data_IF_196644655846
#
_entry.id   IF_196644655846
#
_cell.length_a   1.000
_cell.length_b   1.000
_cell.length_c   1.000
_cell.angle_alpha   90.00
_cell.angle_beta   90.00
_cell.angle_gamma   90.00
#
_symmetry.space_group_name_H-M   'P 1'
#
loop_
_entity.id
_entity.type
_entity.pdbx_description
1 polymer ?
#
# COMPACT_ATOMS: atom_id res chain seq x y z
N UNK A 1 -39.85 7.56 -47.48
CA UNK A 1 -37.96 7.82 -47.50
C UNK A 1 -38.13 7.92 -45.84
N UNK A 2 -37.88 6.79 -44.81
CA UNK A 2 -37.56 6.93 -43.34
C UNK A 2 -35.70 7.64 -43.36
N UNK A 3 -35.60 8.32 -42.68
CA UNK A 3 -34.72 8.90 -42.50
C UNK A 3 -34.19 7.80 -41.16
N UNK A 4 -33.46 6.89 -40.86
CA UNK A 4 -33.16 6.34 -39.24
C UNK A 4 -31.50 7.22 -39.34
N UNK A 5 -32.12 8.06 -38.31
CA UNK A 5 -30.60 8.87 -37.61
C UNK A 5 -29.94 7.54 -36.70
N UNK A 6 -29.08 7.80 -37.32
CA UNK A 6 -27.99 6.79 -36.25
C UNK A 6 -27.28 8.37 -35.63
N UNK A 7 -27.78 8.11 -34.18
CA UNK A 7 -26.82 8.84 -33.22
C UNK A 7 -25.48 7.82 -33.21
N UNK A 8 -23.98 8.09 -33.83
CA UNK A 8 -23.35 7.96 -33.27
C UNK A 8 -22.73 8.31 -31.74
N UNK A 9 -22.99 7.46 -30.70
CA UNK A 9 -22.56 7.80 -29.69
C UNK A 9 -21.39 7.41 -29.91
N UNK A 10 -21.23 8.33 -29.07
CA UNK A 10 -19.73 9.24 -28.84
C UNK A 10 -18.74 7.78 -28.27
N UNK A 11 -18.09 7.10 -28.21
CA UNK A 11 -17.21 6.24 -27.98
C UNK A 11 -16.55 6.90 -27.09
N UNK A 12 -16.62 6.58 -26.09
CA UNK A 12 -15.79 6.99 -24.65
C UNK A 12 -14.42 6.67 -25.04
N UNK A 13 -13.43 7.72 -24.92
CA UNK A 13 -12.16 7.24 -24.90
C UNK A 13 -11.63 6.79 -23.92
N UNK A 14 -10.98 5.54 -24.12
CA UNK A 14 -10.44 4.49 -23.38
C UNK A 14 -9.41 5.42 -22.67
N UNK A 15 -9.76 5.28 -20.98
CA UNK A 15 -8.57 5.87 -20.18
C UNK A 15 -7.43 5.90 -20.84
N UNK A 16 -6.03 6.31 -20.22
CA UNK A 16 -5.25 6.47 -20.92
C UNK A 16 -4.11 5.09 -20.12
N UNK A 17 -4.69 4.85 -19.13
CA UNK A 17 -4.22 3.71 -18.39
C UNK A 17 -4.54 2.10 -18.69
N UNK A 18 -5.31 2.11 -19.90
CA UNK A 18 -6.34 1.13 -20.33
C UNK A 18 -5.66 0.98 -21.16
N UNK A 19 -4.64 -0.23 -21.74
CA UNK A 19 -4.04 -0.77 -23.15
C UNK A 19 -5.01 -1.56 -23.87
N UNK A 20 -4.91 -1.42 -25.30
CA UNK A 20 -5.74 -2.43 -26.34
C UNK A 20 -5.77 -3.82 -25.86
N UNK A 21 -4.50 -4.48 -25.33
CA UNK A 21 -4.70 -5.78 -24.70
C UNK A 21 -4.95 -6.35 -23.54
N UNK A 22 -5.84 -5.37 -23.40
CA UNK A 22 -6.69 -5.26 -21.84
C UNK A 22 -5.41 -5.33 -20.72
N UNK A 23 -4.12 -5.06 -20.76
CA UNK A 23 -3.77 -4.85 -19.75
C UNK A 23 -3.64 -3.05 -19.06
N UNK A 24 -2.64 -2.78 -17.85
CA UNK A 24 -2.30 -1.46 -17.86
C UNK A 24 -1.35 -1.13 -17.69
N UNK A 25 -1.36 0.60 -17.65
CA UNK A 25 0.01 1.16 -17.66
C UNK A 25 -0.18 2.37 -16.77
N UNK A 26 1.13 2.60 -16.42
CA UNK A 26 1.51 3.94 -14.95
C UNK A 26 0.81 4.86 -15.60
N UNK A 27 0.12 5.91 -14.70
CA UNK A 27 0.22 6.95 -14.95
C UNK A 27 0.72 8.05 -16.34
N UNK A 28 0.51 9.05 -17.10
CA UNK A 28 1.19 9.78 -18.59
C UNK A 28 2.21 10.26 -18.01
N UNK A 29 3.62 10.37 -18.31
CA UNK A 29 4.99 10.97 -17.60
C UNK A 29 5.25 10.21 -16.70
N UNK A 30 5.06 8.97 -15.92
CA UNK A 30 5.68 7.83 -15.33
C UNK A 30 6.94 7.68 -15.45
N UNK A 31 8.08 7.48 -14.86
CA UNK A 31 9.17 7.00 -14.88
C UNK A 31 9.08 5.65 -15.84
N UNK A 32 10.21 5.45 -16.77
CA UNK A 32 10.04 4.40 -16.83
C UNK A 32 11.39 3.24 -16.61
N UNK A 33 11.22 1.69 -16.61
CA UNK A 33 12.55 0.78 -16.19
C UNK A 33 13.75 1.30 -16.83
N UNK A 34 14.70 1.12 -16.26
CA UNK A 34 16.00 1.97 -17.14
C UNK A 34 16.39 0.38 -18.05
N UNK A 35 16.65 0.86 -19.27
CA UNK A 35 16.91 -0.24 -20.37
C UNK A 35 18.06 -1.02 -20.28
N UNK A 36 18.53 -0.36 -19.43
CA UNK A 36 19.97 -1.19 -18.52
C UNK A 36 20.01 -2.07 -17.78
N UNK A 37 19.27 -1.75 -16.73
CA UNK A 37 18.61 -3.18 -16.22
C UNK A 37 18.57 -4.17 -15.93
N UNK A 38 19.49 -5.01 -15.72
CA UNK A 38 19.90 -6.86 -16.33
C UNK A 38 19.40 -7.31 -14.82
N UNK A 39 17.85 -8.02 -14.83
CA UNK A 39 17.70 -8.56 -13.60
C UNK A 39 17.88 -10.17 -13.82
N UNK A 40 18.82 -10.52 -12.39
CA UNK A 40 18.90 -11.60 -12.50
C UNK A 40 18.89 -12.21 -10.75
N UNK A 41 17.88 -12.56 -11.19
CA UNK A 41 17.39 -13.57 -9.60
C UNK A 41 18.47 -14.34 -9.32
N UNK A 42 19.58 -15.36 -9.48
CA UNK A 42 20.45 -15.91 -8.39
C UNK A 42 20.84 -14.80 -8.20
N UNK A 43 21.59 -13.41 -8.36
CA UNK A 43 22.17 -12.49 -7.99
C UNK A 43 21.62 -12.05 -6.88
N UNK A 44 20.12 -11.39 -7.25
CA UNK A 44 19.41 -10.90 -6.32
C UNK A 44 19.29 -11.96 -5.09
N UNK A 45 19.20 -13.02 -5.27
CA UNK A 45 19.28 -13.88 -4.03
C UNK A 45 19.95 -14.49 -3.04
N UNK A 46 22.13 -14.22 -3.92
CA UNK A 46 22.99 -14.47 -3.51
C UNK A 46 22.66 -13.10 -2.31
N UNK A 47 22.84 -11.44 -2.94
CA UNK A 47 23.38 -10.68 -2.11
C UNK A 47 21.69 -10.42 -1.09
N UNK A 48 20.65 -10.45 -1.13
CA UNK A 48 20.17 -10.37 -0.22
C UNK A 48 19.94 -11.63 1.08
N UNK A 49 21.01 -12.49 1.10
CA UNK A 49 21.23 -13.66 2.51
C UNK A 49 22.34 -12.34 2.76
N UNK A 50 22.85 -12.00 2.27
CA UNK A 50 24.12 -10.88 2.69
C UNK A 50 23.42 -10.00 3.72
N UNK A 51 22.02 -9.28 3.38
CA UNK A 51 21.28 -8.90 4.24
C UNK A 51 21.68 -9.02 5.76
N UNK A 52 22.08 -8.16 6.50
CA UNK A 52 21.79 -8.18 8.05
C UNK A 52 20.65 -8.43 8.71
N UNK A 53 20.18 -9.02 9.34
CA UNK A 53 18.78 -8.81 10.15
C UNK A 53 19.10 -8.53 11.89
N UNK A 54 19.33 -7.24 12.04
CA UNK A 54 19.70 -6.62 13.31
C UNK A 54 18.25 -6.14 13.54
N UNK A 55 17.20 -6.32 14.65
CA UNK A 55 16.37 -6.31 14.73
C UNK A 55 16.58 -5.46 16.45
N UNK A 56 16.51 -3.63 16.83
CA UNK A 56 16.14 -3.42 17.57
C UNK A 56 15.16 -3.82 18.62
N UNK A 57 15.53 -4.21 19.99
CA UNK A 57 14.91 -4.89 20.94
C UNK A 57 13.07 -3.98 21.20
N UNK A 58 13.27 -2.68 20.74
CA UNK A 58 12.04 -2.22 20.63
C UNK A 58 11.76 -2.23 19.59
N UNK A 59 11.44 -2.54 18.86
CA UNK A 59 11.14 -2.63 16.95
C UNK A 59 9.92 -3.47 17.23
N UNK A 60 9.44 -4.70 18.07
CA UNK A 60 8.31 -4.79 18.05
C UNK A 60 7.34 -5.46 19.34
N UNK A 61 6.16 -4.70 19.65
CA UNK A 61 5.65 -4.94 20.75
C UNK A 61 5.39 -6.32 21.18
N UNK A 62 5.36 -6.45 22.47
CA UNK A 62 4.83 -7.83 22.65
C UNK A 62 2.88 -8.33 22.16
N UNK A 63 2.60 -9.09 21.75
CA UNK A 63 1.59 -9.35 21.18
C UNK A 63 0.50 -9.51 22.13
N UNK A 64 0.80 -9.80 23.16
CA UNK A 64 -0.05 -9.48 24.54
C UNK A 64 -0.57 -7.95 24.49
N UNK A 65 0.77 -6.92 24.41
CA UNK A 65 0.03 -6.04 24.65
C UNK A 65 -0.52 -5.25 23.64
N UNK A 66 -0.16 -5.59 22.44
CA UNK A 66 -1.14 -5.73 21.37
C UNK A 66 -2.55 -5.78 21.45
N UNK A 67 -2.71 -6.82 22.20
CA UNK A 67 -4.33 -7.42 21.87
C UNK A 67 -4.83 -6.01 23.32
N UNK A 68 -3.69 -6.09 24.30
CA UNK A 68 -4.94 -5.22 25.17
C UNK A 68 -4.93 -3.78 24.77
N UNK A 69 -4.05 -3.14 24.53
CA UNK A 69 -3.80 -2.18 23.50
C UNK A 69 -5.36 -1.76 22.69
N UNK A 70 -5.60 -2.78 21.93
CA UNK A 70 -6.57 -3.18 20.58
C UNK A 70 -7.96 -3.09 21.26
N UNK A 71 -8.04 -3.72 22.44
CA UNK A 71 -9.31 -4.12 23.44
C UNK A 71 -9.36 -2.75 23.98
N UNK A 72 -8.35 -1.83 24.58
CA UNK A 72 -8.32 -0.28 25.41
C UNK A 72 -8.70 0.83 24.62
N UNK A 73 -8.84 0.47 23.02
CA UNK A 73 -9.23 1.41 22.18
C UNK A 73 -10.03 1.00 20.83
N UNK A 74 -11.36 -0.23 21.34
CA UNK A 74 -12.33 -0.73 20.59
C UNK A 74 -12.74 -0.03 20.22
N UNK A 75 -13.59 1.22 21.15
CA UNK A 75 -14.55 2.48 21.08
C UNK A 75 -13.82 3.75 20.70
N UNK A 76 -12.61 3.70 20.48
CA UNK A 76 -11.74 4.96 19.74
C UNK A 76 -11.22 4.37 18.05
N UNK A 77 -11.59 6.15 17.36
CA UNK A 77 -10.39 6.15 16.62
C UNK A 77 -9.07 5.63 16.39
N UNK A 78 -8.60 4.43 15.87
CA UNK A 78 -6.94 4.11 15.86
C UNK A 78 -6.31 4.16 15.01
N UNK A 79 -4.92 3.95 14.95
CA UNK A 79 -4.08 3.43 13.36
C UNK A 79 -3.48 1.80 14.57
N UNK A 80 -3.08 0.87 13.86
CA UNK A 80 -2.39 0.07 14.42
C UNK A 80 -2.06 -0.75 13.31
N UNK A 81 -0.23 -0.87 13.54
CA UNK A 81 0.69 -1.40 12.11
C UNK A 81 0.70 -3.25 12.67
N UNK A 82 0.09 -3.74 12.40
CA UNK A 82 0.08 -5.11 11.92
C UNK A 82 1.86 -5.55 11.29
N UNK A 83 2.39 -4.50 10.35
CA UNK A 83 3.31 -5.21 10.21
C UNK A 83 3.19 -5.25 8.58
N UNK A 84 4.64 -4.71 7.82
CA UNK A 84 4.63 -4.29 6.49
C UNK A 84 3.56 -3.74 5.98
N UNK A 85 3.18 -3.98 5.02
CA UNK A 85 1.68 -2.59 4.69
C UNK A 85 0.49 -3.35 5.17
N UNK A 86 -0.10 -4.02 6.38
CA UNK A 86 -0.94 -4.37 7.13
C UNK A 86 -1.31 -3.67 8.36
N UNK A 87 -2.10 -2.67 8.16
CA UNK A 87 -2.63 -2.02 8.80
C UNK A 87 -4.59 -2.24 9.16
N UNK A 88 -4.73 -1.95 11.00
CA UNK A 88 -5.87 -1.88 11.06
C UNK A 88 -6.23 -0.70 11.71
N UNK A 89 -7.21 0.16 10.93
CA UNK A 89 -7.66 1.48 10.89
C UNK A 89 -9.20 2.21 11.32
N UNK A 90 -8.90 2.30 12.77
CA UNK A 90 -10.84 2.09 13.24
C UNK A 90 -10.94 3.70 12.78
N UNK A 91 -12.35 3.98 12.38
CA UNK A 91 -12.87 5.29 11.89
C UNK A 91 -14.58 5.07 12.46
N UNK A 92 -14.92 5.71 12.99
CA UNK A 92 -16.13 5.59 14.17
C UNK A 92 -16.26 4.01 14.16
N UNK A 93 -17.50 3.58 14.09
CA UNK A 93 -17.69 2.05 13.32
C UNK A 93 -17.32 1.34 12.81
N UNK A 94 -16.39 1.81 11.98
CA UNK A 94 -15.83 1.28 10.57
C UNK A 94 -14.42 0.79 11.23
N UNK A 95 -14.09 -1.04 11.04
CA UNK A 95 -12.74 -1.25 11.07
C UNK A 95 -12.17 -2.09 9.80
N UNK A 96 -10.87 -0.79 9.50
CA UNK A 96 -10.92 -1.11 8.08
C UNK A 96 -8.94 -1.80 8.05
N UNK A 97 -8.97 -2.96 7.20
CA UNK A 97 -7.75 -3.57 7.48
C UNK A 97 -7.21 -3.09 5.89
N UNK A 98 -5.75 -2.94 5.58
CA UNK A 98 -5.11 -2.76 4.35
C UNK A 98 -4.00 -4.04 4.11
N UNK A 99 -4.46 -4.30 3.06
CA UNK A 99 -2.93 -5.93 2.47
C UNK A 99 -2.70 -6.43 3.18
N UNK A 100 -3.66 -7.73 3.44
CA UNK A 100 -3.39 -7.98 5.01
C UNK A 100 -2.72 -9.17 4.89
N UNK A 101 -1.21 -9.61 5.09
CA UNK A 101 -0.38 -10.66 4.85
C UNK A 101 0.08 -10.92 6.50
N UNK A 102 -0.30 -12.35 6.57
CA UNK A 102 -0.47 -13.48 7.67
C UNK A 102 -0.12 -14.22 7.30
N UNK A 103 0.72 -14.74 6.22
CA UNK A 103 1.77 -15.97 6.03
C UNK A 103 3.24 -15.53 6.11
N UNK A 104 4.14 -16.71 6.91
CA UNK A 104 5.25 -16.64 7.08
C UNK A 104 6.58 -16.25 5.22
N UNK A 105 5.71 -16.42 4.35
CA UNK A 105 6.44 -16.09 2.86
C UNK A 105 5.81 -15.71 2.20
N UNK A 106 6.29 -14.27 2.18
CA UNK A 106 5.98 -13.65 0.53
C UNK A 106 5.98 -14.13 -0.92
N UNK A 107 5.64 -15.09 -1.62
CA UNK A 107 5.53 -16.08 -2.32
C UNK A 107 4.52 -16.94 -2.61
N UNK A 108 4.95 -17.90 -3.49
CA UNK A 108 3.77 -18.86 -4.37
C UNK A 108 4.04 -19.64 -3.18
N UNK A 109 2.96 -20.53 -2.74
CA UNK A 109 2.60 -21.60 -1.76
C UNK A 109 3.78 -21.16 -0.60
N UNK A 110 5.11 -21.84 -0.46
CA UNK A 110 6.17 -22.19 0.34
C UNK A 110 7.28 -21.70 -0.02
N UNK A 111 7.51 -21.23 -1.24
CA UNK A 111 8.58 -20.67 -1.68
C UNK A 111 8.24 -18.57 -1.72
N UNK A 112 9.49 -17.95 -2.12
CA UNK A 112 9.95 -16.79 -1.89
C UNK A 112 10.28 -16.02 -0.46
N UNK A 113 10.57 -14.40 0.09
CA UNK A 113 11.18 -14.02 0.96
C UNK A 113 10.44 -14.88 2.15
N UNK A 114 10.96 -14.80 3.26
CA UNK A 114 10.41 -15.13 4.50
C UNK A 114 10.62 -13.84 5.19
N UNK A 115 9.50 -13.98 5.81
CA UNK A 115 9.31 -12.54 7.26
C UNK A 115 10.02 -13.04 8.00
N UNK A 116 10.92 -12.17 8.46
CA UNK A 116 12.02 -12.24 9.39
C UNK A 116 11.43 -11.55 11.10
N UNK A 117 10.05 -10.62 10.63
CA UNK A 117 9.09 -10.40 12.14
C UNK A 117 8.01 -11.03 11.36
N UNK A 118 7.26 -11.48 12.69
CA UNK A 118 5.88 -11.98 12.36
C UNK A 118 4.86 -10.64 12.51
N UNK A 119 3.85 -11.12 11.73
CA UNK A 119 2.40 -10.14 12.26
C UNK A 119 2.06 -9.64 13.70
N UNK A 120 2.51 -8.48 14.18
CA UNK A 120 2.32 -8.18 15.49
C UNK A 120 1.01 -9.11 16.24
N UNK A 121 -0.40 -9.30 15.39
CA UNK A 121 -0.99 -10.71 16.08
C UNK A 121 -1.36 -11.74 14.96
N UNK A 122 -1.91 -12.84 15.42
CA UNK A 122 -2.48 -13.60 14.41
C UNK A 122 -3.59 -13.59 13.72
N UNK A 123 -4.23 -13.63 12.45
CA UNK A 123 -4.56 -13.81 11.55
C UNK A 123 -6.88 -14.30 12.70
N UNK A 124 -6.41 -14.74 13.40
CA UNK A 124 -7.77 -15.46 14.53
C UNK A 124 -7.57 -14.32 15.20
N UNK A 125 -6.89 -13.22 15.71
CA UNK A 125 -7.22 -12.30 16.79
C UNK A 125 -7.48 -11.09 16.23
N UNK A 126 -7.49 -10.75 15.01
CA UNK A 126 -8.07 -9.60 14.99
C UNK A 126 -9.32 -8.90 14.90
N UNK A 127 -9.63 -7.77 15.23
CA UNK A 127 -10.79 -7.53 15.74
C UNK A 127 -11.74 -7.54 14.65
N UNK A 128 -13.32 -7.59 14.65
CA UNK A 128 -13.94 -7.70 13.48
C UNK A 128 -13.86 -6.38 12.08
N UNK A 129 -13.77 -6.81 11.32
CA UNK A 129 -13.22 -6.23 10.35
C UNK A 129 -14.50 -6.00 9.21
N UNK A 130 -14.86 -4.23 9.27
CA UNK A 130 -16.05 -4.19 8.01
C UNK A 130 -15.54 -3.80 6.71
N UNK A 131 -14.20 -3.22 6.59
CA UNK A 131 -13.71 -3.02 5.24
C UNK A 131 -12.13 -3.79 4.93
N UNK A 132 -12.16 -4.58 3.60
CA UNK A 132 -10.82 -5.07 3.26
C UNK A 132 -10.29 -4.01 1.86
N UNK A 133 -9.29 -3.66 2.06
CA UNK A 133 -8.73 -2.43 0.89
C UNK A 133 -7.51 -3.60 0.87
N UNK A 134 -7.06 -3.58 -0.82
CA UNK A 134 -6.39 -4.44 -1.35
C UNK A 134 -6.08 -3.52 -2.59
N UNK A 135 -4.46 -2.94 -2.11
CA UNK A 135 -4.01 -1.89 -3.07
C UNK A 135 -3.67 -3.01 -4.46
N UNK A 136 -3.13 -3.88 -4.96
CA UNK A 136 -2.51 -4.72 -5.74
C UNK A 136 -2.20 -5.90 -5.48
N UNK A 137 -1.88 -6.75 -6.52
CA UNK A 137 -2.00 -8.27 -6.39
C UNK A 137 0.18 -8.77 -5.95
N UNK A 138 1.13 -8.20 -5.92
CA UNK A 138 2.23 -8.49 -5.23
C UNK A 138 1.90 -9.58 -4.07
N UNK A 139 2.27 -10.40 -3.81
CA UNK A 139 2.58 -11.54 -2.91
C UNK A 139 3.16 -10.82 -1.81
N UNK A 140 3.49 -9.94 -1.50
CA UNK A 140 3.78 -9.41 -0.11
C UNK A 140 2.48 -8.06 0.24
N UNK A 141 1.52 -8.15 -0.51
CA UNK A 141 0.32 -7.29 -0.73
C UNK A 141 -0.82 -8.39 -0.30
N UNK A 142 -1.09 -9.57 -1.47
CA UNK A 142 -2.42 -10.28 -1.53
C UNK A 142 -2.08 -11.34 -1.22
N UNK A 143 -2.02 -11.74 -0.24
CA UNK A 143 -2.13 -12.79 0.81
C UNK A 143 -2.93 -13.57 0.35
N UNK A 144 -2.99 -15.09 -0.58
CA UNK A 144 -3.66 -16.12 -1.05
C UNK A 144 -4.19 -16.74 -0.01
N UNK A 145 -3.14 -16.99 1.02
CA UNK A 145 -3.67 -17.93 2.50
C UNK A 145 -4.55 -16.85 3.35
N UNK A 146 -4.47 -15.95 4.10
CA UNK A 146 -4.84 -15.13 4.46
C UNK A 146 -6.22 -14.70 3.52
N UNK A 147 -6.61 -14.37 2.66
CA UNK A 147 -7.49 -13.96 1.68
C UNK A 147 -8.34 -15.32 2.25
N UNK A 148 -8.39 -16.83 1.87
CA UNK A 148 -9.17 -17.87 2.03
C UNK A 148 -9.24 -17.84 3.49
N UNK A 149 -8.48 -17.65 4.47
CA UNK A 149 -9.02 -17.96 6.08
C UNK A 149 -9.20 -16.54 6.38
N UNK A 150 -9.17 -15.75 5.66
CA UNK A 150 -10.00 -14.21 6.82
C UNK A 150 -11.32 -14.61 7.48
N UNK A 151 -11.59 -14.17 8.61
CA UNK A 151 -12.21 -14.77 9.34
C UNK A 151 -13.87 -14.27 8.69
N UNK A 152 -13.44 -12.59 8.84
CA UNK A 152 -15.04 -11.89 8.08
C UNK A 152 -15.23 -11.96 7.06
N UNK A 153 -15.81 -13.17 6.25
CA UNK A 153 -16.12 -13.08 4.70
C UNK A 153 -17.33 -11.88 4.37
N UNK A 154 -18.30 -10.82 5.50
CA UNK A 154 -18.96 -10.70 4.94
C UNK A 154 -18.43 -9.28 5.15
N UNK A 155 -17.07 -8.84 5.02
CA UNK A 155 -16.78 -7.57 5.18
C UNK A 155 -16.76 -7.21 3.73
N UNK A 156 -17.20 -5.49 3.37
CA UNK A 156 -16.89 -5.11 1.90
C UNK A 156 -15.46 -4.90 1.45
N UNK A 157 -15.15 -5.24 0.17
CA UNK A 157 -13.75 -5.67 -0.52
C UNK A 157 -13.91 -4.62 -1.10
N UNK A 158 -12.88 -3.20 -1.39
CA UNK A 158 -12.71 -2.52 -2.24
C UNK A 158 -11.25 -2.32 -3.07
N UNK A 159 -10.96 -2.67 -4.15
CA UNK A 159 -9.87 -3.29 -4.61
C UNK A 159 -10.05 -2.83 -6.51
N UNK A 160 -8.87 -2.46 -7.01
CA UNK A 160 -8.54 -2.17 -8.31
C UNK A 160 -9.10 -2.96 -9.10
N UNK A 161 -9.63 -2.83 -10.65
CA UNK A 161 -9.77 -3.59 -11.48
C UNK A 161 -9.00 -4.96 -11.69
N UNK A 162 -10.11 -6.27 -12.03
CA UNK A 162 -9.62 -7.39 -12.16
C UNK A 162 -8.95 -8.40 -10.73
N UNK A 163 -8.64 -7.60 -9.78
CA UNK A 163 -8.79 -8.40 -8.46
C UNK A 163 -9.49 -9.19 -7.91
N UNK A 164 -10.85 -8.77 -8.02
CA UNK A 164 -12.03 -9.70 -7.31
C UNK A 164 -12.18 -10.72 -7.99
N UNK A 165 -11.49 -11.91 -8.81
CA UNK A 165 -11.59 -12.85 -9.05
C UNK A 165 -10.62 -13.98 -7.86
N UNK A 166 -10.03 -13.17 -7.36
CA UNK A 166 -9.09 -14.04 -6.32
C UNK A 166 -9.96 -13.55 -4.73
N UNK A 167 -11.10 -13.15 -4.59
CA UNK A 167 -12.22 -12.83 -3.58
C UNK A 167 -13.36 -13.73 -3.72
N UNK A 168 -13.56 -15.23 -4.56
CA UNK A 168 -14.76 -15.89 -4.24
C UNK A 168 -16.07 -16.12 -3.43
N UNK A 169 -15.22 -15.95 -1.95
CA UNK A 169 -16.06 -16.78 -0.77
C UNK A 169 -16.27 -15.56 -0.50
N UNK A 170 -16.26 -14.24 -0.85
CA UNK A 170 -16.88 -12.56 -0.28
C UNK A 170 -17.99 -12.37 -0.52
N UNK A 171 -18.87 -11.63 -0.12
CA UNK A 171 -20.49 -11.38 -0.66
C UNK A 171 -20.45 -10.06 -1.24
N UNK A 172 -19.43 -9.07 -0.91
CA UNK A 172 -19.38 -7.60 -1.40
C UNK A 172 -18.00 -7.31 -1.79
N UNK A 173 -17.66 -7.42 -2.82
CA UNK A 173 -16.73 -7.72 -3.84
C UNK A 173 -16.77 -6.25 -4.61
N UNK A 174 -16.00 -5.18 -4.31
CA UNK A 174 -15.98 -3.99 -5.10
C UNK A 174 -14.96 -4.00 -5.96
N UNK A 175 -14.77 -3.77 -7.20
CA UNK A 175 -13.83 -2.81 -8.05
C UNK A 175 -14.19 -1.84 -8.83
N UNK A 176 -12.83 -0.89 -8.49
CA UNK A 176 -12.62 0.27 -8.67
C UNK A 176 -11.25 -0.03 -9.88
N UNK A 177 -11.64 1.59 -11.18
CA UNK A 177 -10.41 2.27 -11.80
C UNK A 177 -10.02 3.79 -10.87
N UNK A 178 -9.33 3.96 -11.37
CA UNK A 178 -8.96 5.10 -10.91
C UNK A 178 -9.64 6.30 -11.47
N UNK A 179 -9.85 7.30 -10.17
CA UNK A 179 -10.67 8.14 -9.73
C UNK A 179 -12.28 7.65 -9.63
N UNK A 180 -12.34 6.41 -9.62
CA UNK A 180 -13.80 6.03 -8.85
C UNK A 180 -14.18 5.72 -7.54
N UNK A 181 -14.68 6.02 -6.99
CA UNK A 181 -15.09 6.25 -5.66
C UNK A 181 -16.26 5.06 -5.07
N UNK A 182 -16.49 4.73 -4.17
CA UNK A 182 -17.84 4.23 -3.48
C UNK A 182 -17.73 4.67 -1.60
N UNK A 183 -18.62 4.91 -1.55
CA UNK A 183 -19.88 5.32 -0.83
C UNK A 183 -19.94 3.83 0.70
N UNK A 184 -18.83 3.94 1.62
CA UNK A 184 -18.61 2.93 2.09
C UNK A 184 -19.84 2.77 3.79
N UNK A 185 -20.28 3.94 3.50
CA UNK A 185 -21.40 4.01 4.94
C UNK A 185 -21.67 5.56 4.80
N UNK A 186 -22.17 6.40 5.49
CA UNK A 186 -22.64 7.52 6.11
C UNK A 186 -21.14 8.66 5.90
N UNK A 187 -20.30 8.09 6.79
CA UNK A 187 -18.93 8.66 7.05
C UNK A 187 -18.11 8.82 5.98
N UNK A 188 -17.70 7.71 5.65
CA UNK A 188 -16.59 7.04 5.12
C UNK A 188 -17.30 6.99 3.75
N UNK A 189 -16.23 7.54 2.66
CA UNK A 189 -16.11 7.48 1.10
C UNK A 189 -14.65 7.10 0.76
N UNK A 190 -14.07 5.96 0.14
CA UNK A 190 -12.91 5.58 -0.52
C UNK A 190 -13.11 6.06 -2.27
N UNK A 191 -12.02 6.44 -2.68
CA UNK A 191 -11.22 6.70 -3.98
C UNK A 191 -10.38 5.99 -4.19
N UNK A 192 -10.14 5.11 -5.05
CA UNK A 192 -9.19 4.54 -6.08
C UNK A 192 -8.55 5.61 -6.58
N UNK A 193 -7.07 5.80 -6.51
CA UNK A 193 -5.95 7.28 -7.04
C UNK A 193 -5.04 6.17 -7.80
N UNK A 194 -4.52 6.84 -8.89
CA UNK A 194 -3.34 6.24 -9.59
C UNK A 194 -1.97 6.56 -8.76
N UNK A 195 -1.37 5.33 -9.03
CA UNK A 195 0.11 5.07 -8.58
C UNK A 195 0.75 4.79 -9.47
N UNK A 196 2.44 4.53 -9.24
CA UNK A 196 3.87 4.46 -10.21
C UNK A 196 4.26 3.03 -9.69
N UNK A 197 3.45 2.12 -10.18
CA UNK A 197 3.74 0.92 -9.98
C UNK A 197 3.18 -0.51 -11.06
N UNK A 198 3.23 -1.61 -10.77
CA UNK A 198 3.03 -2.84 -11.62
C UNK A 198 2.50 -3.55 -11.16
N UNK A 199 1.62 -4.76 -11.46
CA UNK A 199 1.17 -6.14 -11.10
C UNK A 199 1.64 -7.31 -11.74
N UNK A 200 1.78 -8.20 -11.13
CA UNK A 200 2.12 -9.62 -11.38
C UNK A 200 2.19 -10.94 -10.29
N UNK A 201 1.60 -11.98 -10.67
CA UNK A 201 2.00 -12.86 -9.79
C UNK A 201 2.41 -14.23 -10.26
N UNK A 202 1.68 -14.58 -11.76
CA UNK A 202 2.35 -15.12 -12.52
C UNK A 202 3.41 -15.38 -13.80
N UNK A 203 3.56 -16.51 -14.62
CA UNK A 203 4.19 -16.14 -15.71
C UNK A 203 3.86 -15.18 -16.96
N UNK A 204 2.50 -15.09 -17.10
CA UNK A 204 1.83 -14.61 -18.10
C UNK A 204 0.75 -13.21 -17.70
N UNK A 205 0.76 -12.96 -16.72
CA UNK A 205 0.24 -11.89 -16.50
C UNK A 205 0.48 -10.61 -15.69
N UNK A 206 1.54 -9.93 -16.30
CA UNK A 206 1.91 -8.78 -16.12
C UNK A 206 1.18 -7.78 -16.38
N UNK A 207 1.36 -6.62 -15.64
CA UNK A 207 -0.10 -5.67 -15.91
C UNK A 207 -1.38 -5.95 -16.09
N UNK A 208 -1.61 -7.40 -16.25
CA UNK A 208 -3.53 -7.72 -16.61
C UNK A 208 -4.46 -7.37 -15.12
N UNK A 209 -3.92 -7.09 -14.13
CA UNK A 209 -4.87 -6.57 -12.92
C UNK A 209 -3.96 -4.99 -13.14
N UNK A 210 -5.29 -4.06 -12.25
CA UNK A 210 -4.55 -2.39 -11.93
C UNK A 210 -3.69 -2.48 -10.61
N UNK A 211 -3.51 -1.45 -10.36
CA UNK A 211 -2.75 -1.04 -8.62
C UNK A 211 -3.62 0.05 -8.32
N UNK A 212 -3.63 0.59 -7.39
CA UNK A 212 -3.71 1.75 -6.63
C UNK A 212 -3.27 2.51 -5.44
N UNK A 213 -3.76 3.55 -5.21
CA UNK A 213 -3.77 4.33 -3.97
C UNK A 213 -5.51 4.30 -3.60
N UNK A 214 -5.64 4.43 -2.03
CA UNK A 214 -6.84 4.35 -2.08
C UNK A 214 -6.93 6.05 -1.03
N UNK A 215 -7.72 6.56 -1.29
CA UNK A 215 -7.73 8.06 -0.62
C UNK A 215 -9.35 7.40 0.30
N UNK A 216 -9.27 7.71 1.66
CA UNK A 216 -10.08 7.34 2.24
C UNK A 216 -10.58 8.85 2.84
N UNK A 217 -11.64 9.35 3.13
CA UNK A 217 -12.60 10.48 3.52
C UNK A 217 -13.39 10.29 4.46
N UNK A 218 -13.35 10.56 5.58
CA UNK A 218 -13.61 10.75 6.98
C UNK A 218 -14.16 11.69 7.75
N UNK A 219 -15.31 12.34 7.47
CA UNK A 219 -15.79 13.28 8.55
C UNK A 219 -15.00 14.42 8.05
N UNK A 220 -14.77 15.17 7.31
CA UNK A 220 -13.72 16.14 6.29
C UNK A 220 -12.42 15.84 6.45
N UNK A 221 -12.16 14.69 7.05
CA UNK A 221 -10.47 14.63 7.26
C UNK A 221 -10.20 13.40 5.29
N UNK A 222 -9.14 13.62 5.57
CA UNK A 222 -8.73 12.41 4.31
C UNK A 222 -7.01 11.81 4.72
N UNK A 223 -7.22 10.34 4.65
CA UNK A 223 -6.27 9.96 4.81
C UNK A 223 -6.24 9.00 3.21
N UNK A 224 -4.80 9.23 3.43
CA UNK A 224 -4.08 8.18 1.76
C UNK A 224 -3.71 7.17 2.51
N UNK A 225 -3.77 6.00 2.12
CA UNK A 225 -3.36 4.45 1.83
C UNK A 225 -2.74 4.44 0.60
N UNK A 226 -1.24 4.83 0.57
CA UNK A 226 -0.61 4.34 -0.25
C UNK A 226 -0.46 3.09 -1.03
N UNK A 227 -0.31 2.74 -2.22
CA UNK A 227 -0.15 1.16 -2.77
C UNK A 227 1.48 1.35 -3.12
N UNK A 228 2.63 0.31 -3.08
CA UNK A 228 3.59 0.70 -3.85
C UNK A 228 4.01 1.44 -4.62
N UNK A 229 4.84 2.23 -4.60
CA UNK A 229 4.89 3.31 -5.85
C UNK A 229 6.41 3.65 -5.78
N UNK A 230 6.96 3.90 -7.05
CA UNK A 230 7.85 4.97 -6.96
C UNK A 230 7.45 6.44 -7.09
N UNK A 231 8.53 7.19 -7.45
CA UNK A 231 8.09 8.87 -7.71
C UNK A 231 7.55 9.06 -8.85
N UNK A 232 6.37 9.88 -9.06
CA UNK A 232 6.11 10.38 -10.26
C UNK A 232 5.01 11.74 -10.62
N UNK A 233 4.96 12.68 -11.54
CA UNK A 233 4.61 13.86 -11.21
C UNK A 233 3.02 13.79 -11.34
N UNK A 234 2.56 12.49 -11.44
CA UNK A 234 1.00 12.54 -10.86
C UNK A 234 0.65 13.12 -9.19
N UNK A 235 1.66 12.92 -8.56
CA UNK A 235 1.72 13.06 -6.97
C UNK A 235 1.38 14.63 -6.56
N UNK A 236 1.93 15.46 -7.71
CA UNK A 236 1.65 16.78 -7.72
C UNK A 236 0.28 16.84 -8.22
N UNK A 237 -0.43 16.41 -9.27
CA UNK A 237 -1.72 16.20 -9.66
C UNK A 237 -2.83 16.15 -8.70
N UNK A 238 -2.67 14.78 -8.12
CA UNK A 238 -3.08 14.52 -6.90
C UNK A 238 -3.20 15.58 -5.59
N UNK A 239 -2.46 15.67 -5.10
CA UNK A 239 -1.91 16.96 -4.24
C UNK A 239 -2.58 18.36 -4.79
N UNK A 240 -2.87 19.01 -6.08
CA UNK A 240 -3.67 19.67 -6.29
C UNK A 240 -5.49 19.49 -6.36
N UNK A 241 -5.36 18.60 -6.81
CA UNK A 241 -7.16 17.77 -6.87
C UNK A 241 -7.54 17.66 -5.72
N UNK A 242 -6.67 16.70 -4.37
CA UNK A 242 -7.55 16.38 -3.53
C UNK A 242 -7.01 16.68 -2.33
N UNK A 243 -6.09 17.48 -2.64
CA UNK A 243 -5.09 18.16 -1.16
C UNK A 243 -5.63 18.86 -0.62
N UNK A 244 -5.09 19.70 1.02
CA UNK A 244 -4.21 19.24 1.69
C UNK A 244 -4.83 17.51 1.77
N UNK A 245 -3.96 16.69 2.23
CA UNK A 245 -4.11 15.04 2.58
C UNK A 245 -3.77 15.16 4.32
N UNK A 246 -4.39 14.96 5.48
CA UNK A 246 -4.28 15.35 6.81
C UNK A 246 -3.24 13.88 6.99
N UNK A 247 -3.36 12.83 6.19
CA UNK A 247 -2.56 11.61 6.80
C UNK A 247 -2.06 10.94 5.65
N UNK A 248 -1.00 10.86 5.17
CA UNK A 248 -0.71 9.50 4.36
C UNK A 248 -0.08 8.45 4.96
N UNK A 249 0.24 7.27 4.37
CA UNK A 249 1.19 6.11 4.63
C UNK A 249 1.60 5.91 3.57
N UNK A 250 3.05 5.17 3.54
CA UNK A 250 3.65 5.54 2.08
C UNK A 250 5.12 4.60 2.30
N UNK A 251 5.36 3.54 1.51
CA UNK A 251 6.47 2.76 1.21
C UNK A 251 7.70 3.78 1.54
N UNK A 252 8.76 3.29 2.52
CA UNK A 252 9.80 3.83 2.56
C UNK A 252 10.95 2.52 2.47
N UNK A 253 10.42 1.75 1.91
CA UNK A 253 11.67 0.51 1.61
C UNK A 253 11.37 -0.46 0.59
N UNK A 254 12.27 -1.32 0.05
CA UNK A 254 12.34 -2.05 -0.77
C UNK A 254 13.16 -0.59 -2.13
N UNK A 255 13.80 -0.32 -1.90
CA UNK A 255 14.34 0.56 -2.95
C UNK A 255 15.67 0.07 -3.80
N UNK A 256 16.55 -0.51 -2.83
CA UNK A 256 17.86 -0.56 -3.27
C UNK A 256 17.98 -2.09 -3.78
N UNK A 257 18.14 -1.89 -5.17
CA UNK A 257 17.85 -3.32 -6.00
C UNK A 257 19.50 -3.77 -6.96
N UNK A 258 20.92 -2.66 -6.06
CA UNK A 258 22.14 -2.72 -6.74
C UNK A 258 22.53 -4.14 -6.53
N UNK A 259 23.30 -4.94 -7.80
CA UNK A 259 23.90 -4.33 -8.68
C UNK A 259 22.88 -4.55 -9.92
N UNK A 260 21.22 -5.06 -10.09
CA UNK A 260 20.54 -5.60 -10.59
C UNK A 260 20.00 -4.35 -11.25
N UNK A 261 19.82 -3.26 -10.68
CA UNK A 261 19.13 -1.77 -10.90
C UNK A 261 20.93 -1.03 -10.94
N UNK A 262 21.23 -0.45 -12.05
CA UNK A 262 22.32 0.73 -12.61
C UNK A 262 22.73 1.58 -11.31
N UNK A 263 21.78 1.82 -10.76
CA UNK A 263 21.65 3.21 -9.90
C UNK A 263 21.51 2.43 -8.22
N UNK A 264 22.27 2.85 -7.36
CA UNK A 264 22.02 2.42 -5.85
C UNK A 264 21.14 3.00 -5.34
N UNK A 265 20.14 2.40 -4.89
CA UNK A 265 19.04 3.67 -3.86
C UNK A 265 17.95 4.00 -4.41
N UNK A 266 17.85 3.90 -5.72
CA UNK A 266 16.76 4.04 -6.35
C UNK A 266 16.27 2.79 -7.07
N UNK A 267 14.79 2.78 -7.12
CA UNK A 267 14.09 2.42 -7.79
C UNK A 267 12.62 3.31 -8.17
N UNK A 268 12.24 2.57 -9.97
CA UNK A 268 11.47 3.03 -11.01
C UNK A 268 9.86 2.97 -9.68
N UNK A 269 9.49 1.91 -9.67
CA UNK A 269 8.75 1.00 -8.53
C UNK A 269 8.09 1.07 -7.10
N UNK A 270 9.43 1.59 -6.42
CA UNK A 270 9.27 1.96 -4.76
C UNK A 270 10.39 3.17 -4.37
N UNK A 271 9.60 3.85 -3.71
CA UNK A 271 10.52 5.21 -3.64
C UNK A 271 11.00 4.69 -2.43
N UNK A 272 12.66 5.38 -2.23
CA UNK A 272 13.39 5.54 -0.89
C UNK A 272 12.84 6.62 -0.10
N UNK A 273 13.09 6.43 1.30
CA UNK A 273 12.62 7.45 2.17
C UNK A 273 12.66 8.98 2.11
N UNK A 274 13.55 9.62 1.14
CA UNK A 274 13.55 10.90 0.62
C UNK A 274 12.52 11.02 -0.59
N UNK A 275 11.95 10.36 -1.32
CA UNK A 275 11.19 10.47 -2.69
C UNK A 275 9.58 10.03 -1.60
N UNK A 276 9.70 8.96 -0.37
CA UNK A 276 8.45 9.14 0.07
C UNK A 276 7.91 10.74 0.65
N UNK A 277 8.89 10.81 1.29
CA UNK A 277 9.00 12.51 1.90
C UNK A 277 8.59 13.81 0.48
N UNK A 278 8.94 13.37 -0.46
CA UNK A 278 8.69 14.10 -1.86
C UNK A 278 7.36 14.15 -2.42
N UNK A 279 7.27 12.77 -2.60
CA UNK A 279 5.06 12.43 -2.38
C UNK A 279 4.37 12.99 -1.78
N UNK A 280 4.78 13.13 -0.43
CA UNK A 280 3.99 13.65 0.64
C UNK A 280 3.59 15.11 0.83
N UNK A 281 5.36 15.86 0.17
CA UNK A 281 5.31 17.04 0.07
C UNK A 281 3.85 17.22 -1.11
N UNK A 282 4.13 16.82 -2.68
CA UNK A 282 3.35 17.08 -3.22
C UNK A 282 1.90 16.65 -3.46
N UNK A 283 1.63 15.52 -2.55
CA UNK A 283 0.31 15.26 -1.83
C UNK A 283 -0.27 16.43 -0.98
N UNK A 284 0.72 17.23 -0.27
CA UNK A 284 0.68 18.33 0.31
C UNK A 284 -0.20 18.08 1.62
N UNK A 285 0.88 16.70 2.23
CA UNK A 285 0.27 15.89 3.45
C UNK A 285 0.40 17.15 4.43
N UNK A 286 -0.02 16.77 5.31
CA UNK A 286 0.32 17.45 7.08
C UNK A 286 1.01 16.28 8.03
N UNK A 287 0.66 15.04 7.79
CA UNK A 287 1.36 14.31 8.35
C UNK A 287 1.86 12.78 7.65
N UNK A 288 2.60 11.69 7.85
CA UNK A 288 2.74 10.96 7.21
C UNK A 288 3.68 9.93 7.85
N UNK A 289 3.03 8.27 7.45
CA UNK A 289 3.36 7.31 8.00
C UNK A 289 4.46 6.22 7.13
N UNK A 290 5.88 6.14 7.70
CA UNK A 290 6.50 5.41 6.49
C UNK A 290 5.77 3.89 7.11
N UNK A 291 5.95 2.93 5.89
CA UNK A 291 5.50 1.98 5.82
C UNK A 291 5.97 0.90 4.98
N UNK A 292 6.24 -0.81 4.69
CA UNK A 292 6.36 -1.81 4.26
C UNK A 292 8.38 -1.09 4.23
N UNK A 293 8.50 -1.77 5.41
CA UNK A 293 9.54 -2.02 5.67
C UNK A 293 9.93 -2.54 7.32
N UNK A 294 10.79 -3.46 7.60
CA UNK A 294 11.03 -4.03 9.06
C UNK A 294 10.55 -5.32 9.14
N UNK A 295 10.10 -6.16 7.99
CA UNK A 295 9.67 -7.19 8.42
C UNK A 295 9.92 -8.46 7.45
N UNK A 296 10.71 -8.24 5.93
CA UNK A 296 10.40 -9.08 5.00
C UNK A 296 11.75 -8.55 4.24
N UNK A 297 12.62 -9.29 3.89
CA UNK A 297 13.95 -8.40 3.07
C UNK A 297 13.30 -8.75 1.41
N UNK A 298 13.09 -7.61 1.22
CA UNK A 298 12.66 -7.62 -0.29
C UNK A 298 13.57 -6.56 -1.32
N UNK A 299 14.37 -6.53 -0.62
CA UNK A 299 15.49 -5.54 -1.53
C UNK A 299 16.58 -5.64 -0.50
N UNK A 300 18.12 -4.84 -0.85
CA UNK A 300 19.19 -4.69 -0.33
C UNK A 300 19.89 -3.47 0.67
N UNK A 301 18.90 -2.84 0.58
CA UNK A 301 19.17 -1.95 2.02
C UNK A 301 18.78 -2.34 2.98
N UNK A 302 19.90 -1.59 3.53
CA UNK A 302 19.65 -2.13 5.38
C UNK A 302 18.84 -2.07 5.99
N UNK A 303 18.05 -2.91 6.99
CA UNK A 303 16.55 -3.09 7.60
C UNK A 303 16.62 -2.31 8.27
N UNK A 304 17.00 -1.52 8.93
CA UNK A 304 17.22 -0.58 10.02
C UNK A 304 17.13 1.33 9.28
N UNK A 305 17.51 1.29 7.76
CA UNK A 305 17.92 2.35 6.95
C UNK A 305 16.60 3.07 6.59
N UNK A 306 15.66 2.52 6.15
CA UNK A 306 14.67 3.37 5.91
C UNK A 306 13.96 4.38 6.91
N UNK A 307 13.78 3.86 8.00
CA UNK A 307 13.11 4.72 8.77
C UNK A 307 13.98 5.64 9.75
N UNK A 308 15.16 5.62 9.42
CA UNK A 308 16.37 6.69 9.66
C UNK A 308 16.61 7.63 9.31
N UNK A 309 16.70 7.22 7.62
CA UNK A 309 16.77 8.18 6.51
C UNK A 309 15.26 8.86 6.42
N UNK A 310 14.21 8.19 6.60
CA UNK A 310 12.62 8.91 6.59
C UNK A 310 12.73 10.18 7.90
N UNK A 311 13.24 9.66 9.12
CA UNK A 311 13.21 11.04 10.41
C UNK A 311 14.17 11.54 9.61
N UNK A 312 15.28 11.61 9.43
CA UNK A 312 16.51 12.60 9.12
C UNK A 312 16.36 13.23 7.97
N UNK A 313 15.28 12.80 7.19
CA UNK A 313 15.05 13.69 5.89
C UNK A 313 14.17 14.74 5.99
N UNK A 314 12.97 14.10 6.97
CA UNK A 314 11.44 15.50 6.99
C UNK A 314 11.66 16.56 7.14
N UNK A 315 12.51 17.60 7.88
CA UNK A 315 12.55 18.70 7.90
C UNK A 315 13.28 19.52 6.62
N UNK A 316 13.69 18.80 5.54
CA UNK A 316 14.34 19.18 4.51
C UNK A 316 12.92 19.45 3.11
N UNK A 317 12.10 18.20 3.61
CA UNK A 317 10.78 17.96 2.81
C UNK A 317 9.63 18.94 3.58
N UNK A 318 9.63 19.75 4.66
CA UNK A 318 8.79 20.51 5.31
C UNK A 318 7.92 19.78 5.87
N UNK A 319 7.90 18.72 6.77
CA UNK A 319 7.73 18.17 8.20
C UNK A 319 8.62 18.04 9.06
N UNK A 320 8.18 18.63 10.43
CA UNK A 320 8.61 18.10 11.93
C UNK A 320 8.89 16.53 11.86
N UNK A 321 9.60 16.54 13.38
CA UNK A 321 10.08 15.15 13.34
C UNK A 321 8.96 14.60 13.51
N UNK A 322 7.69 15.50 14.21
CA UNK A 322 7.00 14.58 14.64
C UNK A 322 5.72 14.32 13.67
N UNK A 323 6.04 14.97 12.40
CA UNK A 323 4.71 14.72 11.44
C UNK A 323 5.60 13.20 10.44
N UNK A 324 6.84 13.28 10.68
CA UNK A 324 6.85 12.25 9.71
C UNK A 324 7.51 10.68 10.98
N UNK A 325 6.42 10.05 11.02
CA UNK A 325 6.01 9.14 11.35
C UNK A 325 6.42 7.72 11.75
N UNK A 326 6.93 6.61 12.41
CA UNK A 326 7.62 5.38 12.24
C UNK A 326 6.77 4.64 13.39
N UNK A 327 6.13 4.19 13.18
CA UNK A 327 5.21 2.91 13.85
C UNK A 327 6.37 1.69 14.52
N UNK A 328 6.23 1.36 15.67
CA UNK A 328 6.33 0.07 15.92
C UNK A 328 6.15 -0.93 15.53
N UNK A 329 6.24 -2.38 14.85
CA UNK A 329 5.28 -3.25 14.97
C UNK A 329 4.59 -3.56 15.92
N UNK A 330 3.16 -3.51 16.05
CA UNK A 330 2.17 -3.87 16.82
C UNK A 330 1.71 -2.39 17.40
N UNK A 331 2.48 -1.19 17.03
CA UNK A 331 1.93 -0.19 17.74
C UNK A 331 0.70 0.43 17.63
N UNK A 332 0.01 0.52 18.45
CA UNK A 332 -1.38 1.11 18.32
C UNK A 332 -1.54 2.55 18.70
N UNK A 333 -2.16 3.71 18.20
CA UNK A 333 -2.45 5.20 18.34
C UNK A 333 -3.21 5.72 18.03
N UNK A 334 -4.17 6.27 18.83
CA UNK A 334 -5.73 6.88 18.37
C UNK A 334 -5.31 8.20 17.53
N UNK A 335 -6.32 8.02 16.73
CA UNK A 335 -6.43 9.08 15.69
C UNK A 335 -5.87 10.09 16.03
N UNK A 336 -6.48 10.63 17.20
CA UNK A 336 -6.81 12.08 17.36
C UNK A 336 -5.28 12.43 17.89
N UNK A 337 -4.17 11.70 18.35
CA UNK A 337 -2.70 11.97 18.84
C UNK A 337 -2.04 11.71 17.86
N UNK A 338 -2.79 11.04 16.57
CA UNK A 338 -1.56 11.84 15.14
C UNK A 338 -2.78 12.97 14.34
N UNK A 339 -3.58 12.99 13.86
CA UNK A 339 -4.23 14.14 13.40
C UNK A 339 -5.63 14.58 13.96
N UNK A 340 -5.64 16.49 14.06
CA UNK A 340 -5.93 16.66 15.06
C UNK A 340 -8.08 16.66 13.97
#
# INVERSE_FOLDING_TARGET
ILFFNIELTAMEKRPYHHLPDGTFRNPEGSPERDPNAKWSYKIFNEERKKVKIEIPNDHVIPRVEVLEELKKNENNDYIAWIGHATFLIKLGNTTIITDPVFSKNTGPLIFGPKRYIPPAINLNEIPPVDLFLLTHNHYDHQDMSTIRNFPYKKSKVILPLKLGKYFRNYKDVNELDWYQEIKVNEDIKVTLLPAVHWSRRGLFDINKTLWGNFLIEYKGKKILFACDTGYGNIYKDLGNKFGPIDLTFINIGAYNFYPMMPVKDKSVYHTNPEEALQISKDLKSKKVIGMHWGTVVLSLEPIMEPPKRFKAGAEKYGFSKDDAIIFKIGEVKKLNQIIN
#
